data_IF_007443061387
#
_entry.id   IF_007443061387
#
_cell.length_a   1.000
_cell.length_b   1.000
_cell.length_c   1.000
_cell.angle_alpha   90.00
_cell.angle_beta   90.00
_cell.angle_gamma   90.00
#
_symmetry.space_group_name_H-M   'P 1'
#
loop_
_entity.id
_entity.type
_entity.pdbx_description
1 polymer ?
#
# COMPACT_ATOMS: atom_id res chain seq x y z
N UNK A 1 2.64 -16.46 -13.92
CA UNK A 1 1.47 -16.26 -15.37
C UNK A 1 2.82 -16.56 -16.82
N UNK A 2 2.38 -16.89 -18.16
CA UNK A 2 2.81 -16.67 -18.99
C UNK A 2 2.79 -15.53 -20.04
N UNK A 3 2.30 -14.72 -19.91
CA UNK A 3 1.71 -13.38 -20.37
C UNK A 3 1.25 -12.47 -19.43
N UNK A 4 1.54 -11.21 -19.39
CA UNK A 4 1.30 -9.82 -18.54
C UNK A 4 0.27 -10.13 -18.27
N UNK A 5 -0.59 -9.29 -17.22
CA UNK A 5 -1.70 -9.66 -16.35
C UNK A 5 -1.91 -7.78 -16.10
N UNK A 6 -3.11 -7.31 -16.89
CA UNK A 6 -3.79 -5.80 -16.85
C UNK A 6 -4.73 -6.39 -15.92
N UNK A 7 -4.20 -5.88 -14.20
CA UNK A 7 -5.33 -5.87 -13.33
C UNK A 7 -6.02 -4.68 -13.17
N UNK A 8 -7.27 -4.71 -12.74
CA UNK A 8 -8.64 -3.91 -12.88
C UNK A 8 -8.73 -3.62 -11.49
N UNK A 9 -8.48 -4.55 -10.23
CA UNK A 9 -8.81 -4.77 -8.78
C UNK A 9 -8.08 -5.90 -8.79
N UNK A 10 -7.79 -5.82 -7.20
CA UNK A 10 -7.37 -6.91 -6.02
C UNK A 10 -8.07 -6.75 -4.91
N UNK A 11 -8.45 -7.64 -4.54
CA UNK A 11 -9.17 -8.17 -3.04
C UNK A 11 -8.14 -9.43 -2.28
N UNK A 12 -7.88 -8.89 -0.38
CA UNK A 12 -7.74 -9.81 -0.10
C UNK A 12 -8.45 -9.97 0.50
N UNK A 13 -9.14 -11.66 1.21
CA UNK A 13 -10.64 -12.07 2.10
C UNK A 13 -9.37 -12.51 3.38
N UNK A 14 -9.35 -12.17 4.26
CA UNK A 14 -8.94 -12.72 5.43
C UNK A 14 -10.02 -14.31 5.60
N UNK A 15 -9.55 -14.83 5.80
CA UNK A 15 -9.66 -16.61 6.55
C UNK A 15 -10.31 -16.16 8.02
N UNK A 16 -9.13 -15.48 8.78
CA UNK A 16 -9.62 -15.70 9.71
C UNK A 16 -9.52 -14.43 10.57
N UNK A 17 -10.50 -13.56 10.64
CA UNK A 17 -10.39 -11.67 11.12
C UNK A 17 -10.15 -11.70 12.18
N UNK A 18 -9.84 -12.11 13.06
CA UNK A 18 -9.35 -12.06 14.11
C UNK A 18 -8.06 -12.01 14.59
N UNK A 19 -7.28 -13.71 13.93
CA UNK A 19 -5.89 -13.54 13.42
C UNK A 19 -5.22 -12.59 12.90
N UNK A 20 -5.84 -12.63 10.74
CA UNK A 20 -5.39 -11.56 10.26
C UNK A 20 -5.49 -9.70 10.61
N UNK A 21 -4.62 -9.47 11.34
CA UNK A 21 -4.11 -7.95 11.61
C UNK A 21 -4.14 -7.43 10.26
N UNK A 22 -3.11 -7.76 9.55
CA UNK A 22 -2.89 -6.70 8.04
C UNK A 22 -2.63 -7.77 6.66
N UNK A 23 -2.39 -7.54 5.77
CA UNK A 23 -1.64 -8.16 4.41
C UNK A 23 -1.37 -7.02 3.89
N UNK A 24 -0.14 -7.30 3.11
CA UNK A 24 0.42 -6.65 2.17
C UNK A 24 0.90 -7.48 0.95
N UNK A 25 0.66 -7.09 -0.51
CA UNK A 25 0.93 -7.89 -1.51
C UNK A 25 2.04 -7.18 -2.90
N UNK A 26 2.57 -7.83 -2.98
CA UNK A 26 3.71 -7.25 -4.11
C UNK A 26 3.76 -8.24 -5.23
N UNK A 27 4.35 -8.03 -6.39
CA UNK A 27 5.03 -9.18 -7.07
C UNK A 27 6.52 -9.28 -7.72
N UNK A 28 6.83 -10.14 -7.76
CA UNK A 28 8.09 -10.69 -7.78
C UNK A 28 8.72 -11.27 -8.95
N UNK A 29 9.87 -11.23 -9.67
CA UNK A 29 10.52 -12.10 -11.03
C UNK A 29 10.17 -13.65 -10.12
N UNK A 30 10.07 -14.60 -11.48
CA UNK A 30 10.01 -15.81 -10.96
C UNK A 30 10.90 -16.16 -10.33
N UNK A 31 10.57 -16.92 -8.91
CA UNK A 31 11.79 -17.94 -8.30
C UNK A 31 12.95 -16.59 -7.29
N UNK A 32 12.50 -15.23 -7.46
CA UNK A 32 13.33 -14.40 -6.82
C UNK A 32 13.33 -14.55 -5.46
N UNK A 33 12.09 -15.08 -4.55
CA UNK A 33 12.02 -15.61 -2.86
C UNK A 33 12.12 -16.82 -2.93
N UNK A 34 12.79 -18.13 -3.77
CA UNK A 34 12.79 -19.61 -3.44
C UNK A 34 13.98 -19.31 -2.51
N UNK A 35 14.79 -18.59 -1.86
CA UNK A 35 15.70 -18.72 -1.20
C UNK A 35 15.21 -18.87 0.12
N UNK A 36 14.49 -17.89 0.32
CA UNK A 36 13.68 -17.93 1.72
C UNK A 36 12.67 -18.77 1.83
N UNK A 37 12.13 -19.20 0.82
CA UNK A 37 10.59 -20.26 0.93
C UNK A 37 11.53 -21.51 1.28
N UNK A 38 12.87 -22.13 0.82
CA UNK A 38 13.65 -23.00 0.78
C UNK A 38 14.53 -23.62 2.26
N UNK A 39 14.38 -22.45 3.32
CA UNK A 39 15.02 -22.52 4.27
C UNK A 39 14.67 -23.79 5.21
N UNK A 40 13.40 -23.75 5.10
CA UNK A 40 12.71 -25.15 5.64
C UNK A 40 11.87 -26.16 5.18
N UNK A 41 10.74 -26.49 5.81
CA UNK A 41 10.32 -27.40 5.22
C UNK A 41 8.43 -27.12 5.33
N UNK A 42 8.27 -25.88 5.70
CA UNK A 42 7.36 -25.39 5.92
C UNK A 42 6.55 -24.73 4.93
N UNK A 43 5.66 -24.28 4.49
CA UNK A 43 5.29 -23.17 3.20
C UNK A 43 5.19 -21.97 4.13
N UNK A 44 6.14 -21.17 2.94
CA UNK A 44 6.27 -19.79 2.81
C UNK A 44 7.22 -19.79 4.08
N UNK A 45 7.52 -18.39 4.60
CA UNK A 45 8.76 -18.11 5.26
C UNK A 45 8.38 -16.58 6.34
N UNK A 46 9.14 -16.67 7.47
CA UNK A 46 8.74 -15.74 8.50
C UNK A 46 9.83 -14.19 7.64
N UNK A 47 8.98 -13.23 7.75
CA UNK A 47 9.41 -12.06 7.54
C UNK A 47 8.64 -10.53 8.56
N UNK A 48 9.42 -9.55 8.54
CA UNK A 48 8.75 -8.64 9.54
C UNK A 48 9.58 -7.17 9.27
N UNK A 49 8.42 -6.66 8.82
CA UNK A 49 8.25 -5.21 8.39
C UNK A 49 8.56 -5.01 6.88
N UNK A 50 8.53 -5.77 6.15
CA UNK A 50 8.82 -6.13 4.77
C UNK A 50 8.51 -7.22 4.18
N UNK A 51 9.15 -7.63 2.78
CA UNK A 51 9.14 -8.95 2.49
C UNK A 51 10.60 -9.70 2.70
N UNK A 52 11.21 -9.31 2.89
CA UNK A 52 12.89 -9.48 3.16
C UNK A 52 13.78 -10.07 1.96
N UNK A 53 12.80 -9.44 0.68
CA UNK A 53 13.42 -9.83 -0.42
C UNK A 53 14.74 -8.42 -0.75
N UNK A 54 15.51 -9.64 -1.59
CA UNK A 54 17.06 -8.34 -2.31
C UNK A 54 16.32 -7.91 -3.29
N UNK A 55 15.24 -7.61 -3.88
CA UNK A 55 14.50 -7.10 -5.08
C UNK A 55 13.87 -5.96 -4.76
N UNK A 56 13.45 -4.88 -5.15
CA UNK A 56 12.64 -3.71 -4.79
C UNK A 56 11.14 -4.27 -5.72
N UNK A 57 10.68 -4.06 -4.72
CA UNK A 57 9.08 -4.56 -4.80
C UNK A 57 8.14 -3.06 -4.53
N UNK A 58 6.82 -3.60 -5.54
CA UNK A 58 5.67 -2.66 -5.69
C UNK A 58 4.71 -2.98 -5.32
N UNK A 59 4.55 -2.84 -4.37
CA UNK A 59 2.95 -2.97 -3.88
C UNK A 59 1.70 -2.98 -4.71
N UNK A 60 0.88 -3.67 -4.81
CA UNK A 60 -0.32 -4.13 -5.57
C UNK A 60 -1.65 -4.11 -4.88
N UNK A 61 -1.35 -4.20 -3.51
CA UNK A 61 -2.79 -4.65 -2.85
C UNK A 61 -2.29 -4.70 -1.68
N UNK A 62 -3.60 -4.80 -0.46
CA UNK A 62 -3.44 -5.18 0.85
C UNK A 62 -4.53 -5.11 1.29
N UNK A 63 -4.47 -5.79 2.66
CA UNK A 63 -5.35 -5.40 3.68
C UNK A 63 -5.29 -5.41 4.71
N UNK A 64 -6.25 -3.94 5.70
CA UNK A 64 -6.65 -3.94 7.21
C UNK A 64 -8.03 -4.30 7.20
N UNK A 65 -8.21 -3.70 8.39
CA UNK A 65 -9.75 -4.45 9.14
C UNK A 65 -10.05 -2.49 8.24
N UNK A 66 -11.60 -3.35 7.61
CA UNK A 66 -12.36 -2.43 7.30
C UNK A 66 -11.55 -1.42 5.73
N UNK A 67 -10.67 -2.18 5.57
CA UNK A 67 -10.66 -2.35 3.69
C UNK A 67 -11.51 -3.27 3.12
N UNK A 68 -11.84 -2.28 1.93
CA UNK A 68 -12.72 -2.87 0.68
C UNK A 68 -11.54 -3.58 -0.33
N UNK A 69 -12.20 -3.89 -1.30
CA UNK A 69 -10.73 -4.08 -2.85
C UNK A 69 -10.20 -3.07 -3.00
N UNK A 70 -8.86 -3.08 -3.33
CA UNK A 70 -8.35 -2.02 -4.47
C UNK A 70 -8.94 -1.80 -5.52
N UNK A 71 -9.85 -0.91 -5.98
CA UNK A 71 -9.78 -0.63 -7.52
C UNK A 71 -9.48 0.07 -8.26
N UNK A 72 -9.48 -0.22 -10.00
CA UNK A 72 -8.53 1.29 -10.71
C UNK A 72 -10.33 1.38 -11.14
N UNK A 73 -9.60 3.10 -11.91
CA UNK A 73 -10.89 3.80 -12.43
C UNK A 73 -10.53 2.89 -13.66
N UNK A 74 -11.77 2.68 -14.91
CA UNK A 74 -11.76 3.13 -16.10
C UNK A 74 -10.74 3.05 -17.06
N UNK A 75 -10.11 2.71 -18.08
CA UNK A 75 -8.70 2.67 -18.46
C UNK A 75 -7.60 3.21 -17.90
N UNK A 76 -7.53 2.79 -16.69
CA UNK A 76 -6.37 2.76 -15.53
C UNK A 76 -6.22 1.47 -14.88
N UNK A 77 -4.82 1.12 -14.82
CA UNK A 77 -4.90 -1.05 -14.34
C UNK A 77 -3.39 -0.72 -13.90
N UNK A 78 -2.69 -1.69 -13.34
CA UNK A 78 -1.66 -2.19 -13.31
C UNK A 78 -1.39 -3.25 -13.85
N UNK A 79 -0.27 -3.20 -14.76
CA UNK A 79 0.48 -4.58 -15.42
C UNK A 79 1.35 -5.61 -14.54
N UNK A 80 0.93 -6.65 -14.24
CA UNK A 80 1.73 -7.67 -13.48
C UNK A 80 2.32 -8.36 -14.72
N UNK A 81 4.15 -8.29 -14.72
CA UNK A 81 4.84 -8.52 -15.84
C UNK A 81 4.60 -9.90 -16.17
N UNK A 82 4.95 -10.95 -17.27
CA UNK A 82 5.05 -12.59 -17.35
C UNK A 82 5.67 -12.60 -16.79
N UNK A 83 5.66 -14.23 -16.09
CA UNK A 83 6.70 -14.90 -15.60
C UNK A 83 6.91 -14.22 -14.03
N UNK A 84 5.74 -13.63 -13.35
CA UNK A 84 5.85 -13.37 -12.10
C UNK A 84 5.77 -14.10 -11.00
N UNK A 85 5.97 -14.09 -9.83
CA UNK A 85 5.35 -14.67 -8.66
C UNK A 85 4.19 -13.26 -7.74
N UNK A 86 3.57 -13.65 -7.19
CA UNK A 86 2.29 -12.82 -6.32
C UNK A 86 3.09 -12.87 -4.50
N UNK A 87 3.31 -12.45 -4.23
CA UNK A 87 3.90 -12.62 -2.40
C UNK A 87 2.88 -11.92 -1.75
N UNK A 88 2.70 -12.59 -0.90
CA UNK A 88 1.53 -12.02 0.29
C UNK A 88 2.32 -12.32 1.87
N UNK A 89 2.69 -11.39 2.32
CA UNK A 89 2.72 -10.86 3.98
C UNK A 89 1.84 -11.11 4.30
N UNK A 90 1.37 -11.78 5.12
CA UNK A 90 0.35 -11.75 6.14
C UNK A 90 0.73 -11.61 7.83
N UNK A 91 -0.20 -10.31 8.50
CA UNK A 91 0.89 -10.41 9.94
C UNK A 91 -0.17 -11.11 10.96
N UNK A 92 -0.21 -11.56 11.70
CA UNK A 92 -1.03 -12.05 12.90
C UNK A 92 -1.05 -11.36 14.19
N UNK A 93 -2.28 -11.37 14.60
CA UNK A 93 -1.97 -10.26 15.58
C UNK A 93 -2.13 -11.40 16.59
N UNK A 94 -1.18 -11.18 17.90
CA UNK A 94 -0.93 -12.13 18.91
C UNK A 94 -2.43 -12.67 19.65
N UNK A 95 -2.79 -13.75 19.50
CA UNK A 95 -3.62 -14.23 20.06
C UNK A 95 -3.32 -15.53 20.87
N UNK A 96 -4.13 -15.50 22.28
CA UNK A 96 -4.20 -16.60 23.19
C UNK A 96 -4.32 -17.88 23.00
N UNK A 97 -4.24 -18.62 21.79
CA UNK A 97 -4.89 -20.26 21.68
C UNK A 97 -4.63 -19.49 20.45
N UNK A 98 -3.70 -21.55 19.84
CA UNK A 98 -3.76 -21.64 18.09
C UNK A 98 -4.76 -21.27 17.60
N UNK A 99 -4.61 -20.84 16.28
CA UNK A 99 -5.58 -20.49 15.07
C UNK A 99 -5.15 -21.03 13.63
N UNK A 100 -6.13 -21.54 12.99
CA UNK A 100 -5.80 -21.47 11.58
C UNK A 100 -6.48 -20.42 11.30
N UNK A 101 -5.83 -20.18 9.39
CA UNK A 101 -6.67 -19.19 8.58
C UNK A 101 -6.23 -20.11 7.35
N UNK A 102 -6.90 -19.27 6.51
CA UNK A 102 -7.16 -19.48 5.11
C UNK A 102 -7.52 -18.43 4.26
N UNK A 103 -6.97 -17.33 4.37
CA UNK A 103 -7.05 -16.33 3.53
C UNK A 103 -6.57 -16.44 2.02
N UNK A 104 -7.28 -15.47 1.38
CA UNK A 104 -7.26 -15.90 -0.16
C UNK A 104 -7.58 -14.69 -0.61
N UNK A 105 -7.12 -14.13 -2.01
CA UNK A 105 -6.65 -12.95 -2.92
C UNK A 105 -7.24 -13.42 -3.99
N UNK A 106 -8.04 -12.49 -4.70
CA UNK A 106 -8.66 -12.32 -5.78
C UNK A 106 -8.25 -11.12 -6.79
N UNK A 107 -7.58 -11.17 -8.13
CA UNK A 107 -7.16 -10.63 -8.41
C UNK A 107 -8.24 -10.67 -9.88
N UNK A 108 -8.47 -9.36 -10.14
CA UNK A 108 -9.76 -9.18 -11.54
C UNK A 108 -8.88 -8.17 -12.65
N UNK A 109 -9.01 -8.72 -14.12
CA UNK A 109 -8.40 -8.72 -15.06
C UNK A 109 -9.42 -7.32 -15.71
N UNK A 110 -8.67 -6.41 -16.60
CA UNK A 110 -9.15 -5.64 -17.26
C UNK A 110 -9.63 -6.75 -18.82
N UNK A 111 -10.86 -6.50 -19.30
CA UNK A 111 -11.30 -6.64 -20.62
C UNK A 111 -10.31 -6.00 -21.94
N UNK A 112 -10.60 -5.01 -21.41
CA UNK A 112 -9.34 -4.24 -22.42
C UNK A 112 -8.32 -3.34 -21.92
N UNK A 113 -7.42 -3.68 -22.86
CA UNK A 113 -5.80 -2.79 -22.71
C UNK A 113 -6.13 -1.62 -21.99
N UNK A 114 -4.95 -1.64 -20.70
CA UNK A 114 -5.52 -0.53 -19.89
C UNK A 114 -4.45 0.71 -21.17
N UNK A 115 -4.77 2.36 -20.46
CA UNK A 115 -4.34 3.18 -21.30
C UNK A 115 -4.03 3.95 -20.10
N UNK A 116 -3.52 3.72 -19.29
CA UNK A 116 -2.99 4.23 -18.57
C UNK A 116 -2.38 3.69 -17.35
N UNK A 117 -1.15 3.10 -17.22
CA UNK A 117 -0.26 2.60 -16.22
C UNK A 117 -0.37 3.28 -14.89
N UNK A 118 -0.76 2.35 -13.88
CA UNK A 118 -0.88 3.10 -12.41
C UNK A 118 0.54 2.74 -11.87
N UNK A 119 0.90 4.15 -11.02
CA UNK A 119 2.55 3.46 -10.10
C UNK A 119 1.70 4.04 -9.08
N UNK A 120 2.47 3.17 -8.05
CA UNK A 120 2.96 3.47 -6.31
C UNK A 120 3.49 4.12 -6.19
N UNK A 121 3.91 4.86 -5.41
CA UNK A 121 5.00 5.63 -4.76
C UNK A 121 4.55 5.70 -3.05
N UNK A 122 5.72 5.09 -2.20
CA UNK A 122 5.52 4.93 -0.59
C UNK A 122 6.73 6.02 -0.39
N UNK A 123 6.20 7.25 0.14
CA UNK A 123 6.22 8.15 1.07
C UNK A 123 7.13 7.81 2.25
N UNK A 124 8.19 7.52 3.12
CA UNK A 124 7.96 6.85 4.48
C UNK A 124 9.28 7.90 4.65
N UNK A 125 9.17 7.91 6.29
CA UNK A 125 9.84 8.75 7.34
C UNK A 125 10.26 8.16 8.45
N UNK A 126 11.44 7.56 8.68
CA UNK A 126 12.18 7.15 9.86
C UNK A 126 13.12 8.03 10.78
N UNK A 127 13.68 8.98 10.12
CA UNK A 127 14.25 9.92 11.15
C UNK A 127 13.86 10.75 11.62
N UNK A 128 13.32 10.25 12.77
CA UNK A 128 12.56 11.43 13.76
C UNK A 128 12.58 10.60 15.27
N UNK A 129 12.47 11.29 16.68
CA UNK A 129 12.12 11.03 17.45
C UNK A 129 11.34 12.05 18.42
N UNK A 130 10.76 11.20 19.17
CA UNK A 130 9.01 11.74 19.83
C UNK A 130 9.58 11.67 21.14
N UNK A 131 10.21 13.22 21.56
CA UNK A 131 10.01 13.31 23.39
C UNK A 131 9.07 12.84 23.94
N UNK A 132 9.04 12.42 24.96
CA UNK A 132 7.88 11.86 25.78
C UNK A 132 7.24 13.31 26.73
N UNK A 133 5.81 12.82 26.62
CA UNK A 133 4.94 13.40 27.15
C UNK A 133 4.72 15.06 26.46
N UNK A 134 5.10 15.19 25.31
CA UNK A 134 4.96 15.90 24.33
C UNK A 134 4.13 15.94 22.64
N UNK A 135 3.08 16.49 22.33
CA UNK A 135 3.17 16.31 20.61
C UNK A 135 3.67 16.75 20.08
N UNK A 136 4.85 16.20 18.85
CA UNK A 136 5.50 16.79 17.88
C UNK A 136 4.82 16.23 16.37
N UNK A 137 4.94 17.49 15.97
CA UNK A 137 4.68 17.54 14.45
C UNK A 137 6.14 17.14 13.72
N UNK A 138 5.23 16.38 12.95
CA UNK A 138 6.53 15.69 11.64
C UNK A 138 6.48 16.51 10.27
N UNK A 139 6.92 17.04 9.72
CA UNK A 139 6.88 17.21 8.20
C UNK A 139 7.81 17.05 7.60
N UNK A 140 7.15 16.43 6.23
CA UNK A 140 8.23 16.36 4.94
C UNK A 140 7.45 16.37 3.70
N UNK A 141 8.47 16.86 2.93
CA UNK A 141 7.88 17.36 1.77
C UNK A 141 8.54 16.47 0.64
N UNK A 142 7.79 15.94 -0.39
CA UNK A 142 7.89 15.80 -1.80
C UNK A 142 7.86 16.45 -3.27
N UNK A 143 8.81 16.89 -3.68
CA UNK A 143 8.61 17.29 -5.03
C UNK A 143 8.50 16.87 -6.32
N UNK A 144 7.14 17.51 -7.06
CA UNK A 144 6.36 16.97 -7.88
C UNK A 144 7.07 17.17 -9.00
N UNK A 145 7.37 16.50 -10.09
CA UNK A 145 8.42 16.77 -10.99
C UNK A 145 8.17 16.47 -12.53
N UNK A 146 6.65 16.05 -12.45
CA UNK A 146 6.05 15.89 -13.46
C UNK A 146 4.59 15.85 -12.74
N UNK A 147 3.66 16.20 -13.73
CA UNK A 147 2.64 16.69 -13.42
C UNK A 147 1.77 14.51 -13.41
N UNK A 148 0.94 14.72 -12.43
CA UNK A 148 0.54 13.65 -11.32
C UNK A 148 -1.40 13.43 -11.48
N UNK A 149 -1.57 12.67 -11.74
CA UNK A 149 -2.98 12.39 -10.82
C UNK A 149 -3.42 11.51 -10.32
N UNK A 150 -3.79 11.50 -8.95
CA UNK A 150 -3.83 11.07 -7.96
C UNK A 150 -4.69 9.90 -8.12
N UNK A 151 -4.76 8.92 -7.95
CA UNK A 151 -6.24 8.26 -7.56
C UNK A 151 -6.69 7.48 -6.09
N UNK A 152 -5.93 7.36 -5.44
CA UNK A 152 -5.78 7.09 -3.65
C UNK A 152 -4.73 7.65 -2.92
N UNK A 153 -4.70 7.47 -1.67
CA UNK A 153 -3.86 8.04 -0.70
C UNK A 153 -3.89 6.92 0.63
N UNK A 154 -2.85 6.30 1.04
CA UNK A 154 -2.92 5.55 2.05
C UNK A 154 -2.24 6.49 3.09
N UNK A 155 -2.46 7.41 4.01
CA UNK A 155 -1.91 7.67 4.79
C UNK A 155 -1.91 6.76 6.42
N UNK A 156 -0.36 6.38 6.75
CA UNK A 156 0.17 5.27 7.78
C UNK A 156 0.61 6.07 8.76
N UNK A 157 0.08 5.47 10.20
CA UNK A 157 1.58 5.71 11.28
C UNK A 157 0.63 4.74 12.31
N UNK A 158 1.59 4.33 13.25
CA UNK A 158 1.79 3.63 14.19
C UNK A 158 0.74 4.07 15.52
N UNK A 159 0.45 3.31 16.83
CA UNK A 159 -0.02 3.90 17.99
C UNK A 159 0.15 5.21 18.28
N UNK A 160 1.02 5.96 18.46
CA UNK A 160 1.18 7.23 18.82
C UNK A 160 1.04 8.65 18.00
N UNK A 161 0.14 8.03 16.35
CA UNK A 161 0.15 9.22 15.49
C UNK A 161 -1.57 9.82 16.17
N UNK A 162 -1.57 10.97 16.17
CA UNK A 162 -2.74 11.74 16.28
C UNK A 162 -3.67 12.44 15.33
N UNK A 163 -2.81 13.01 14.34
CA UNK A 163 -3.59 13.62 13.41
C UNK A 163 -2.38 13.37 12.01
N UNK A 164 -3.11 14.15 10.37
CA UNK A 164 -2.49 13.39 9.18
C UNK A 164 -3.33 14.82 8.85
N UNK A 165 -2.20 15.67 8.06
CA UNK A 165 -2.61 17.12 6.89
C UNK A 165 -2.14 16.68 5.78
N UNK A 166 -2.18 16.61 4.66
CA UNK A 166 -1.42 16.66 3.86
C UNK A 166 -1.91 17.02 2.48
N UNK A 167 -1.21 17.96 1.92
CA UNK A 167 -1.55 19.21 0.32
C UNK A 167 -0.53 19.54 0.16
N UNK A 168 -0.64 19.67 -1.20
CA UNK A 168 0.57 20.02 -2.31
C UNK A 168 0.29 21.76 -2.31
N UNK A 169 1.39 22.09 -2.49
CA UNK A 169 1.65 23.78 -2.69
C UNK A 169 3.08 23.87 -3.57
N UNK A 170 2.11 25.51 -4.13
CA UNK A 170 3.13 25.60 -5.35
C UNK A 170 4.56 26.46 -4.55
N UNK A 171 5.89 26.28 -5.56
CA UNK A 171 6.99 26.57 -4.95
C UNK A 171 6.70 28.15 -4.49
N UNK A 172 5.77 29.18 -4.68
CA UNK A 172 5.81 30.55 -4.58
C UNK A 172 4.42 30.69 -3.10
N UNK A 173 4.20 29.25 -2.97
CA UNK A 173 3.25 29.28 -1.47
C UNK A 173 1.43 30.08 -2.35
N UNK A 174 1.88 30.46 -3.68
CA UNK A 174 0.21 31.29 -3.86
C UNK A 174 -0.98 30.85 -4.27
N UNK A 175 -0.53 28.93 -4.47
CA UNK A 175 -1.82 27.93 -4.82
C UNK A 175 -1.13 26.41 -3.63
N UNK A 176 -2.36 26.26 -2.89
CA UNK A 176 -2.33 24.81 -2.23
C UNK A 176 -3.77 23.69 -2.64
N UNK A 177 -3.75 22.70 -2.97
CA UNK A 177 -3.94 21.92 -3.62
C UNK A 177 -4.74 20.70 -1.83
N UNK A 178 -5.56 20.74 -1.30
CA UNK A 178 -5.56 20.05 -0.02
C UNK A 178 -5.75 18.33 -0.76
N UNK A 179 -5.13 17.53 -0.20
CA UNK A 179 -5.20 15.98 -0.36
C UNK A 179 -6.17 15.29 0.53
N UNK A 180 -5.92 15.51 2.02
CA UNK A 180 -6.58 14.68 3.12
C UNK A 180 -6.23 15.54 4.27
N UNK A 181 -7.32 15.40 5.12
CA UNK A 181 -7.05 15.91 6.30
C UNK A 181 -7.74 14.59 7.39
N UNK A 182 -7.09 14.08 8.47
CA UNK A 182 -7.62 13.07 9.18
C UNK A 182 -7.04 13.61 10.88
N UNK A 183 -8.23 14.54 11.47
CA UNK A 183 -7.90 15.28 12.95
C UNK A 183 -8.03 14.44 13.89
N UNK A 184 -8.31 13.37 13.95
CA UNK A 184 -8.27 11.98 14.84
C UNK A 184 -7.83 10.97 14.56
N UNK A 185 -6.42 10.52 14.82
CA UNK A 185 -6.00 9.32 14.06
C UNK A 185 -6.22 8.37 14.56
N UNK A 186 -7.16 6.89 14.16
CA UNK A 186 -7.48 5.66 14.68
C UNK A 186 -6.26 4.51 13.73
N UNK A 187 -5.63 4.21 14.58
CA UNK A 187 -4.87 3.02 14.37
C UNK A 187 -5.35 1.72 13.92
N UNK A 188 -6.78 1.43 14.00
CA UNK A 188 -7.66 0.39 13.69
C UNK A 188 -8.50 0.78 12.56
N UNK A 189 -8.23 2.21 12.16
CA UNK A 189 -9.09 2.31 10.64
C UNK A 189 -7.80 3.66 9.98
N UNK A 190 -7.30 2.22 8.78
CA UNK A 190 -6.14 2.79 8.04
C UNK A 190 -6.90 2.08 6.81
N UNK A 191 -6.84 2.87 5.99
CA UNK A 191 -7.66 2.44 4.89
C UNK A 191 -7.39 3.64 3.27
N UNK A 192 -7.85 3.38 2.04
CA UNK A 192 -7.53 3.61 0.75
C UNK A 192 -8.33 4.81 0.80
N UNK A 193 -8.23 6.09 0.90
CA UNK A 193 -8.91 7.18 0.46
C UNK A 193 -9.33 7.83 -1.15
N UNK A 194 -9.88 7.96 -1.34
CA UNK A 194 -10.19 7.97 -3.17
C UNK A 194 -10.75 9.58 -3.29
N UNK A 195 -10.31 10.03 -3.82
CA UNK A 195 -11.10 11.40 -4.02
C UNK A 195 -11.98 11.54 -5.41
N UNK A 196 -13.01 11.85 -5.37
CA UNK A 196 -14.35 11.84 -5.43
C UNK A 196 -13.58 12.49 -7.57
N UNK A 197 -13.17 12.49 -8.00
CA UNK A 197 -11.93 12.83 -9.12
C UNK A 197 -10.78 12.12 -9.09
N UNK A 198 -10.35 12.62 -10.00
CA UNK A 198 -8.75 12.00 -10.04
C UNK A 198 -8.03 13.10 -10.05
N UNK A 199 -7.23 13.27 -8.42
CA UNK A 199 -6.57 14.48 -8.50
C UNK A 199 -5.32 14.69 -8.90
N UNK A 200 -5.84 16.04 -9.93
CA UNK A 200 -4.08 16.51 -10.39
C UNK A 200 -3.06 17.75 -9.61
N UNK A 201 -2.31 16.74 -9.57
CA UNK A 201 -0.61 17.76 -8.44
C UNK A 201 -0.36 17.91 -9.99
N UNK A 202 0.05 19.35 -10.49
CA UNK A 202 0.92 19.72 -11.54
C UNK A 202 2.55 19.57 -10.90
N UNK A 203 3.13 19.35 -11.57
CA UNK A 203 4.87 19.46 -11.75
C UNK A 203 5.52 20.71 -11.07
N UNK A 204 6.16 21.27 -10.52
CA UNK A 204 6.14 21.83 -9.36
C UNK A 204 6.01 22.12 -8.14
N UNK A 205 5.26 21.21 -7.58
CA UNK A 205 4.54 21.69 -6.58
C UNK A 205 5.24 20.85 -5.05
N UNK A 206 4.83 20.91 -4.25
CA UNK A 206 5.53 20.60 -3.31
C UNK A 206 4.95 20.09 -2.08
#
# INVERSE_FOLDING_TARGET
>A
NEEPIEMSAIEFRPGNREAVHHAIITYIPHGDADYLDNQDNEYGYECYGGFNLNTATDLIGGYAPGLSSLEYPENIGRTIPANSDIIVQVHYAPLLTDQEDLSSINLFFKEDSIEREIDQYIFDYWEFALPPNQVTTITRNLYIQNDISMVNILPHCHLLGQSWEIYATSMDFNDTIPIIRIPEWDFDWQSFYYPEYLLKIPSGYT
#
